data_IF_051368348883
#
_entry.id   IF_051368348883
#
_cell.length_a   1.000
_cell.length_b   1.000
_cell.length_c   1.000
_cell.angle_alpha   90.00
_cell.angle_beta   90.00
_cell.angle_gamma   90.00
#
_symmetry.space_group_name_H-M   'P 1'
#
loop_
_entity.id
_entity.type
_entity.pdbx_description
1 polymer ?
2 non-polymer ?
3 water ?
#
# COMPACT_ATOMS: atom_id res chain seq x y z
N UNK A 8 -6.95 -3.72 14.64
CA UNK A 8 -7.19 -2.67 15.68
C UNK A 8 -6.10 -1.61 15.86
N UNK A 9 -5.07 -1.62 15.04
CA UNK A 9 -4.01 -0.62 15.17
C UNK A 9 -4.52 0.74 14.70
N UNK A 10 -3.97 1.80 15.29
CA UNK A 10 -4.28 3.18 14.90
C UNK A 10 -3.90 3.48 13.43
N UNK A 11 -2.77 2.93 12.99
CA UNK A 11 -2.32 3.07 11.59
C UNK A 11 -3.30 2.42 10.59
N UNK A 12 -3.80 1.24 10.92
CA UNK A 12 -4.76 0.56 10.06
C UNK A 12 -6.09 1.31 10.00
N UNK A 13 -6.54 1.83 11.14
CA UNK A 13 -7.76 2.65 11.17
C UNK A 13 -7.66 3.89 10.29
N UNK A 14 -6.53 4.60 10.38
CA UNK A 14 -6.23 5.75 9.50
C UNK A 14 -6.23 5.38 8.00
N UNK A 15 -5.55 4.30 7.66
CA UNK A 15 -5.49 3.82 6.27
C UNK A 15 -6.89 3.50 5.70
N UNK A 16 -7.75 2.86 6.50
CA UNK A 16 -9.14 2.59 6.10
C UNK A 16 -9.93 3.91 5.94
N UNK A 17 -9.81 4.80 6.94
CA UNK A 17 -10.55 6.04 6.97
C UNK A 17 -10.18 6.98 5.82
N UNK A 18 -8.90 7.02 5.48
CA UNK A 18 -8.43 7.77 4.32
C UNK A 18 -8.95 7.34 2.97
N UNK A 19 -9.15 6.05 2.78
CA UNK A 19 -9.74 5.54 1.53
C UNK A 19 -11.19 5.91 1.51
N UNK A 20 -11.84 5.81 2.67
CA UNK A 20 -13.24 6.20 2.80
C UNK A 20 -13.47 7.69 2.61
N UNK A 21 -12.53 8.51 3.07
CA UNK A 21 -12.58 9.97 2.89
C UNK A 21 -12.57 10.35 1.42
N UNK A 22 -11.63 9.78 0.68
CA UNK A 22 -11.52 9.97 -0.77
C UNK A 22 -12.80 9.57 -1.49
N UNK A 23 -13.23 8.34 -1.23
CA UNK A 23 -14.45 7.79 -1.84
C UNK A 23 -15.65 8.71 -1.61
N UNK A 24 -15.79 9.22 -0.38
CA UNK A 24 -16.93 10.05 -0.02
C UNK A 24 -16.87 11.38 -0.75
N UNK A 25 -15.67 11.99 -0.77
CA UNK A 25 -15.44 13.23 -1.49
C UNK A 25 -15.67 13.03 -2.98
N UNK A 26 -15.18 11.93 -3.53
CA UNK A 26 -15.39 11.59 -4.96
C UNK A 26 -16.89 11.50 -5.32
N UNK A 27 -17.66 10.80 -4.47
CA UNK A 27 -19.12 10.68 -4.64
C UNK A 27 -19.82 12.02 -4.44
N UNK A 28 -19.41 12.76 -3.40
CA UNK A 28 -19.98 14.05 -3.13
C UNK A 28 -19.88 14.95 -4.36
N UNK A 29 -18.71 14.97 -4.99
CA UNK A 29 -18.45 15.89 -6.13
C UNK A 29 -19.21 15.46 -7.37
N UNK A 30 -19.28 14.13 -7.59
CA UNK A 30 -20.07 13.55 -8.67
C UNK A 30 -21.52 13.94 -8.54
N UNK A 31 -22.12 13.73 -7.36
CA UNK A 31 -23.55 14.01 -7.14
C UNK A 31 -23.91 15.48 -7.33
N UNK A 32 -23.06 16.37 -6.82
CA UNK A 32 -23.29 17.82 -6.98
C UNK A 32 -23.37 18.26 -8.43
N UNK A 33 -22.41 17.80 -9.24
CA UNK A 33 -22.38 18.03 -10.69
C UNK A 33 -23.66 17.55 -11.39
N UNK A 34 -24.06 16.31 -11.13
CA UNK A 34 -25.24 15.74 -11.80
C UNK A 34 -26.57 16.30 -11.27
N UNK A 35 -26.52 17.12 -10.23
CA UNK A 35 -27.68 17.84 -9.71
C UNK A 35 -27.20 19.17 -9.14
N UNK A 57 -32.65 17.21 -4.10
CA UNK A 57 -31.87 18.23 -4.79
C UNK A 57 -30.88 18.94 -3.86
N UNK A 58 -31.35 19.31 -2.67
CA UNK A 58 -30.53 20.03 -1.68
C UNK A 58 -29.42 19.17 -1.04
N UNK A 59 -29.74 17.88 -0.79
CA UNK A 59 -28.88 16.98 -0.03
C UNK A 59 -28.22 15.95 -0.96
N UNK A 60 -27.11 15.38 -0.50
CA UNK A 60 -26.40 14.34 -1.23
C UNK A 60 -26.40 13.07 -0.37
N UNK A 61 -27.02 12.02 -0.91
CA UNK A 61 -27.17 10.74 -0.22
C UNK A 61 -26.40 9.71 -1.00
N UNK A 62 -25.56 8.96 -0.29
CA UNK A 62 -24.75 7.88 -0.87
C UNK A 62 -25.08 6.55 -0.21
N UNK A 63 -25.26 5.52 -1.04
CA UNK A 63 -25.52 4.17 -0.58
C UNK A 63 -24.20 3.52 -0.18
N UNK A 64 -24.26 2.57 0.75
CA UNK A 64 -23.08 1.80 1.14
C UNK A 64 -22.60 0.91 0.00
N UNK A 65 -23.48 0.54 -0.92
CA UNK A 65 -23.09 -0.22 -2.11
C UNK A 65 -22.25 0.62 -3.09
N UNK A 66 -22.47 1.94 -3.10
CA UNK A 66 -21.70 2.86 -3.93
C UNK A 66 -20.35 3.20 -3.29
N UNK A 67 -20.31 3.22 -1.95
CA UNK A 67 -19.04 3.45 -1.25
C UNK A 67 -18.13 2.24 -1.50
N UNK A 68 -18.73 1.05 -1.53
CA UNK A 68 -18.05 -0.23 -1.74
C UNK A 68 -17.34 -0.39 -3.08
N UNK A 69 -17.76 0.34 -4.12
CA UNK A 69 -17.17 0.22 -5.46
C UNK A 69 -15.85 0.99 -5.61
N UNK A 70 -14.85 0.54 -4.88
CA UNK A 70 -13.51 1.10 -4.95
C UNK A 70 -12.51 0.01 -4.63
N UNK A 71 -11.54 -0.19 -5.52
CA UNK A 71 -10.61 -1.31 -5.43
C UNK A 71 -9.65 -1.20 -4.25
N UNK A 72 -9.15 0.00 -3.98
CA UNK A 72 -8.22 0.23 -2.85
C UNK A 72 -8.88 -0.01 -1.50
N UNK A 73 -10.13 0.42 -1.38
CA UNK A 73 -10.92 0.16 -0.15
C UNK A 73 -10.98 -1.36 0.08
N UNK A 74 -11.34 -2.10 -0.96
CA UNK A 74 -11.41 -3.57 -0.85
C UNK A 74 -10.04 -4.15 -0.53
N UNK A 75 -9.04 -3.76 -1.30
CA UNK A 75 -7.68 -4.25 -1.04
C UNK A 75 -7.20 -3.91 0.38
N UNK A 76 -7.60 -2.75 0.91
CA UNK A 76 -7.13 -2.30 2.25
C UNK A 76 -7.82 -3.09 3.35
N UNK A 77 -9.14 -3.21 3.23
CA UNK A 77 -9.91 -4.09 4.13
C UNK A 77 -9.48 -5.57 4.02
N UNK A 78 -9.07 -6.03 2.84
CA UNK A 78 -8.61 -7.43 2.66
C UNK A 78 -7.29 -7.78 3.36
N UNK A 79 -6.50 -6.77 3.72
CA UNK A 79 -5.30 -6.96 4.54
C UNK A 79 -5.59 -7.78 5.83
N UNK A 80 -6.63 -7.41 6.60
CA UNK A 80 -6.97 -8.09 7.86
C UNK A 80 -8.26 -8.89 7.89
N UNK A 81 -9.20 -8.65 6.98
CA UNK A 81 -10.51 -9.29 7.05
C UNK A 81 -10.84 -10.05 5.79
N UNK A 82 -11.70 -11.04 5.95
CA UNK A 82 -12.27 -11.78 4.83
C UNK A 82 -13.49 -11.00 4.36
N UNK A 83 -13.37 -10.31 3.23
CA UNK A 83 -14.44 -9.47 2.69
C UNK A 83 -14.84 -9.85 1.26
N UNK A 84 -14.68 -11.13 0.93
CA UNK A 84 -15.06 -11.66 -0.39
C UNK A 84 -16.59 -11.69 -0.55
N UNK A 85 -17.30 -11.96 0.55
CA UNK A 85 -18.77 -11.88 0.59
C UNK A 85 -19.23 -10.46 0.88
N UNK A 86 -20.23 -10.01 0.12
CA UNK A 86 -20.66 -8.61 0.15
C UNK A 86 -21.08 -8.14 1.53
N UNK A 87 -21.89 -8.96 2.20
CA UNK A 87 -22.43 -8.60 3.51
C UNK A 87 -21.33 -8.34 4.54
N UNK A 88 -20.29 -9.17 4.50
CA UNK A 88 -19.12 -9.00 5.34
C UNK A 88 -18.28 -7.78 4.96
N UNK A 89 -18.16 -7.53 3.66
CA UNK A 89 -17.51 -6.33 3.16
C UNK A 89 -18.30 -5.08 3.63
N UNK A 90 -19.62 -5.12 3.48
CA UNK A 90 -20.49 -4.02 3.87
C UNK A 90 -20.48 -3.82 5.38
N UNK A 91 -20.45 -4.91 6.14
CA UNK A 91 -20.38 -4.80 7.59
C UNK A 91 -19.14 -3.99 8.02
N UNK A 92 -17.97 -4.33 7.46
CA UNK A 92 -16.72 -3.68 7.84
C UNK A 92 -16.64 -2.22 7.40
N UNK A 93 -17.27 -1.89 6.26
CA UNK A 93 -17.46 -0.50 5.84
C UNK A 93 -18.35 0.28 6.82
N UNK A 94 -19.49 -0.31 7.22
CA UNK A 94 -20.39 0.34 8.20
C UNK A 94 -19.68 0.59 9.53
N UNK A 95 -18.90 -0.39 9.98
CA UNK A 95 -18.09 -0.25 11.19
C UNK A 95 -17.10 0.95 11.14
N UNK A 96 -16.27 1.03 10.10
CA UNK A 96 -15.32 2.16 9.93
C UNK A 96 -16.02 3.51 9.75
N UNK A 97 -17.16 3.52 9.10
CA UNK A 97 -18.00 4.73 8.94
C UNK A 97 -18.70 5.27 10.22
N UNK A 98 -18.79 4.49 11.31
CA UNK A 98 -19.35 5.00 12.60
C UNK A 98 -18.60 6.24 13.10
N UNK A 99 -17.27 6.23 13.00
CA UNK A 99 -16.48 7.41 13.33
C UNK A 99 -16.79 8.66 12.48
N UNK A 100 -17.11 8.44 11.20
CA UNK A 100 -17.49 9.53 10.28
C UNK A 100 -18.81 10.15 10.74
N UNK A 101 -19.71 9.32 11.24
CA UNK A 101 -20.99 9.80 11.80
C UNK A 101 -20.73 10.66 13.03
N UNK A 102 -19.91 10.18 13.96
CA UNK A 102 -19.66 10.91 15.21
C UNK A 102 -18.94 12.27 15.06
N UNK A 103 -18.14 12.46 13.99
CA UNK A 103 -17.52 13.76 13.67
C UNK A 103 -18.40 14.65 12.75
N UNK A 104 -19.57 14.14 12.35
CA UNK A 104 -20.57 14.90 11.56
C UNK A 104 -20.20 15.09 10.08
N UNK A 105 -19.28 14.29 9.57
CA UNK A 105 -18.98 14.26 8.15
C UNK A 105 -20.09 13.52 7.36
N UNK A 106 -20.70 12.53 8.01
CA UNK A 106 -21.86 11.81 7.47
C UNK A 106 -22.96 11.71 8.54
N UNK A 107 -24.17 11.40 8.08
CA UNK A 107 -25.28 11.06 8.95
C UNK A 107 -26.04 9.87 8.33
N UNK A 108 -26.27 8.82 9.12
CA UNK A 108 -26.98 7.65 8.58
C UNK A 108 -28.46 8.02 8.49
N UNK A 109 -29.05 7.77 7.31
CA UNK A 109 -30.47 8.07 7.09
C UNK A 109 -31.32 6.86 6.77
N UNK A 110 -30.69 5.76 6.37
CA UNK A 110 -31.37 4.50 6.14
C UNK A 110 -30.53 3.41 6.82
N UNK A 111 -31.18 2.58 7.63
CA UNK A 111 -30.47 1.68 8.58
C UNK A 111 -30.56 0.19 8.27
N UNK A 112 -31.49 -0.20 7.40
CA UNK A 112 -31.90 -1.59 7.25
C UNK A 112 -31.55 -2.09 5.87
N UNK A 113 -30.50 -2.91 5.82
CA UNK A 113 -30.06 -3.56 4.59
C UNK A 113 -31.24 -4.24 3.86
N UNK A 114 -31.39 -4.09 2.54
CA UNK A 114 -30.39 -3.53 1.61
C UNK A 114 -30.31 -2.01 1.48
N UNK A 115 -31.09 -1.24 2.25
CA UNK A 115 -31.03 0.22 2.23
C UNK A 115 -30.24 0.79 3.43
N UNK A 116 -28.91 0.76 3.30
CA UNK A 116 -28.02 1.47 4.22
C UNK A 116 -27.41 2.58 3.43
N UNK A 117 -27.72 3.81 3.80
CA UNK A 117 -27.17 4.96 3.11
C UNK A 117 -27.01 6.14 4.05
N UNK A 118 -26.21 7.11 3.61
CA UNK A 118 -25.74 8.23 4.42
C UNK A 118 -25.91 9.56 3.69
N UNK A 119 -26.24 10.60 4.44
CA UNK A 119 -26.20 11.95 3.94
C UNK A 119 -24.81 12.53 4.20
N UNK A 120 -24.21 13.17 3.20
CA UNK A 120 -22.86 13.76 3.39
C UNK A 120 -23.05 15.22 3.76
N UNK A 121 -22.28 15.66 4.75
CA UNK A 121 -22.23 17.06 5.16
C UNK A 121 -21.35 17.77 4.15
N UNK A 122 -21.96 18.66 3.39
CA UNK A 122 -21.28 19.37 2.34
C UNK A 122 -20.32 20.41 2.96
N UNK A 123 -20.73 21.05 4.06
CA UNK A 123 -19.88 21.93 4.87
C UNK A 123 -18.59 21.27 5.35
N UNK A 124 -18.68 20.03 5.84
CA UNK A 124 -17.49 19.31 6.32
C UNK A 124 -16.43 19.23 5.23
N UNK A 125 -16.82 18.80 4.03
CA UNK A 125 -15.86 18.65 2.93
C UNK A 125 -15.46 19.95 2.27
N UNK A 126 -16.37 20.92 2.21
CA UNK A 126 -16.01 22.26 1.75
C UNK A 126 -14.99 22.87 2.74
N UNK A 127 -15.22 22.73 4.03
CA UNK A 127 -14.25 23.17 5.03
C UNK A 127 -12.85 22.55 4.80
N UNK A 128 -12.79 21.26 4.44
CA UNK A 128 -11.53 20.61 4.11
C UNK A 128 -10.86 21.32 2.94
N UNK A 129 -11.65 21.69 1.91
CA UNK A 129 -11.10 22.39 0.76
C UNK A 129 -10.62 23.81 1.10
N UNK A 130 -11.38 24.53 1.93
CA UNK A 130 -10.99 25.89 2.41
C UNK A 130 -9.63 25.88 3.15
N UNK A 131 -9.46 24.89 4.03
CA UNK A 131 -8.25 24.73 4.85
C UNK A 131 -7.03 24.33 4.01
N UNK A 132 -7.23 23.37 3.10
CA UNK A 132 -6.18 22.96 2.15
C UNK A 132 -5.71 24.11 1.28
N UNK A 133 -6.65 24.86 0.73
CA UNK A 133 -6.38 26.03 -0.07
C UNK A 133 -5.55 27.09 0.68
N UNK A 134 -5.94 27.40 1.91
CA UNK A 134 -5.29 28.44 2.68
C UNK A 134 -3.85 28.03 3.08
N UNK A 135 -3.69 26.77 3.47
CA UNK A 135 -2.40 26.20 3.86
C UNK A 135 -1.34 26.30 2.76
N UNK A 136 -1.74 25.95 1.54
CA UNK A 136 -0.81 25.99 0.40
C UNK A 136 -0.60 27.41 -0.08
N UNK A 137 -1.67 28.21 -0.12
CA UNK A 137 -1.58 29.62 -0.48
C UNK A 137 -0.64 30.42 0.43
N UNK A 138 -0.71 30.21 1.75
CA UNK A 138 0.14 30.98 2.70
C UNK A 138 1.63 30.63 2.61
N UNK A 139 1.93 29.44 2.10
CA UNK A 139 3.32 29.03 1.84
C UNK A 139 3.98 29.81 0.70
N UNK A 140 3.17 30.26 -0.27
CA UNK A 140 3.64 31.07 -1.38
C UNK A 140 4.71 30.36 -2.19
N UNK A 141 5.73 31.12 -2.60
CA UNK A 141 6.81 30.59 -3.43
C UNK A 141 7.66 29.50 -2.80
N UNK A 142 7.70 29.40 -1.47
CA UNK A 142 8.34 28.24 -0.81
C UNK A 142 7.58 26.92 -1.08
N UNK A 143 6.26 27.00 -1.23
CA UNK A 143 5.44 25.83 -1.45
C UNK A 143 5.45 24.89 -0.26
N UNK A 144 4.92 23.68 -0.45
CA UNK A 144 4.95 22.68 0.59
C UNK A 144 4.86 21.29 0.01
N UNK A 145 4.93 20.30 0.89
CA UNK A 145 4.92 18.90 0.51
C UNK A 145 3.73 18.15 1.10
N UNK A 146 3.66 16.84 0.86
CA UNK A 146 2.49 16.04 1.21
C UNK A 146 2.35 15.88 2.73
N UNK A 147 3.44 15.64 3.45
CA UNK A 147 3.38 15.54 4.93
C UNK A 147 2.93 16.84 5.59
N UNK A 148 3.47 17.95 5.12
CA UNK A 148 3.15 19.25 5.71
C UNK A 148 1.65 19.49 5.63
N UNK A 149 1.10 19.37 4.42
CA UNK A 149 -0.32 19.55 4.19
C UNK A 149 -1.18 18.62 5.05
N UNK A 150 -0.80 17.34 5.12
CA UNK A 150 -1.48 16.34 5.99
C UNK A 150 -1.51 16.72 7.47
N UNK A 151 -0.35 17.07 8.01
CA UNK A 151 -0.25 17.56 9.40
C UNK A 151 -1.07 18.83 9.64
N UNK A 152 -1.07 19.72 8.66
CA UNK A 152 -1.81 20.98 8.74
C UNK A 152 -3.32 20.80 8.69
N UNK A 153 -3.80 19.98 7.74
CA UNK A 153 -5.23 19.65 7.66
C UNK A 153 -5.69 19.08 8.98
N UNK A 154 -4.99 18.04 9.42
CA UNK A 154 -5.26 17.35 10.69
C UNK A 154 -5.25 18.25 11.93
N UNK A 155 -4.25 19.11 12.05
CA UNK A 155 -4.21 20.08 13.17
C UNK A 155 -5.43 21.00 13.13
N UNK A 156 -5.84 21.41 11.93
CA UNK A 156 -6.93 22.38 11.75
C UNK A 156 -8.34 21.78 11.82
N UNK A 157 -8.48 20.48 11.55
CA UNK A 157 -9.76 19.80 11.80
C UNK A 157 -9.93 19.52 13.29
N UNK A 158 -8.82 19.13 13.94
CA UNK A 158 -8.77 18.95 15.37
C UNK A 158 -9.88 18.00 15.85
N UNK A 159 -9.85 16.76 15.35
CA UNK A 159 -10.86 15.75 15.65
C UNK A 159 -10.38 14.79 16.76
N UNK A 160 -10.20 15.37 17.95
CA UNK A 160 -9.56 14.67 19.08
C UNK A 160 -10.47 13.61 19.71
N UNK A 161 -11.77 13.75 19.51
CA UNK A 161 -12.77 12.75 19.91
C UNK A 161 -12.75 11.37 19.15
N UNK A 162 -11.82 11.15 18.20
CA UNK A 162 -11.71 9.85 17.51
C UNK A 162 -10.55 8.98 18.00
N UNK A 163 -9.34 9.55 18.11
CA UNK A 163 -8.11 8.88 18.63
C UNK A 163 -7.15 8.31 17.56
N UNK A 164 -7.52 8.44 16.30
CA UNK A 164 -6.59 8.26 15.17
C UNK A 164 -6.97 9.36 14.15
N UNK A 165 -6.02 9.79 13.30
CA UNK A 165 -6.38 10.77 12.27
C UNK A 165 -7.21 10.15 11.13
N UNK A 166 -8.13 10.94 10.57
CA UNK A 166 -8.91 10.52 9.39
C UNK A 166 -8.20 10.82 8.06
N UNK A 167 -7.18 11.68 8.11
CA UNK A 167 -6.47 12.13 6.93
C UNK A 167 -5.29 11.19 6.64
N UNK A 168 -5.44 10.33 5.63
CA UNK A 168 -4.34 9.48 5.21
C UNK A 168 -3.53 10.17 4.14
N UNK A 169 -2.35 9.63 3.89
CA UNK A 169 -1.50 10.04 2.79
C UNK A 169 -2.24 9.89 1.45
N UNK A 170 -2.91 8.76 1.23
CA UNK A 170 -3.61 8.57 -0.06
C UNK A 170 -4.76 9.60 -0.27
N UNK A 171 -5.44 9.99 0.78
CA UNK A 171 -6.46 11.06 0.67
C UNK A 171 -5.82 12.41 0.32
N UNK A 172 -4.69 12.72 0.91
CA UNK A 172 -3.97 13.96 0.59
C UNK A 172 -3.51 14.00 -0.87
N UNK A 173 -2.94 12.91 -1.39
CA UNK A 173 -2.59 12.88 -2.82
C UNK A 173 -3.77 13.03 -3.75
N UNK A 174 -4.93 12.47 -3.39
CA UNK A 174 -6.14 12.71 -4.18
C UNK A 174 -6.56 14.22 -4.16
N UNK A 175 -6.50 14.86 -3.00
CA UNK A 175 -6.78 16.30 -2.93
C UNK A 175 -5.81 17.16 -3.73
N UNK A 176 -4.52 16.87 -3.62
CA UNK A 176 -3.48 17.61 -4.34
C UNK A 176 -3.70 17.48 -5.84
N UNK A 177 -3.90 16.24 -6.31
CA UNK A 177 -4.22 15.99 -7.73
C UNK A 177 -5.51 16.63 -8.21
N UNK A 178 -6.55 16.62 -7.38
CA UNK A 178 -7.77 17.38 -7.66
C UNK A 178 -7.49 18.86 -7.84
N UNK A 179 -6.79 19.47 -6.87
CA UNK A 179 -6.36 20.87 -6.99
C UNK A 179 -5.57 21.17 -8.28
N UNK A 180 -4.69 20.26 -8.69
CA UNK A 180 -3.90 20.42 -9.92
C UNK A 180 -4.78 20.39 -11.17
N UNK A 181 -5.81 19.53 -11.18
CA UNK A 181 -6.73 19.47 -12.32
C UNK A 181 -7.59 20.70 -12.50
N UNK A 182 -7.72 21.49 -11.44
CA UNK A 182 -8.42 22.77 -11.48
C UNK A 182 -7.48 23.98 -11.56
N UNK A 183 -6.22 23.73 -11.93
CA UNK A 183 -5.20 24.78 -12.10
C UNK A 183 -4.83 25.57 -10.83
N UNK A 184 -5.14 25.04 -9.66
CA UNK A 184 -4.90 25.75 -8.41
C UNK A 184 -3.48 25.48 -7.87
N UNK A 185 -2.95 24.30 -8.16
CA UNK A 185 -1.65 23.90 -7.67
C UNK A 185 -0.80 23.34 -8.81
N UNK A 186 0.50 23.67 -8.80
CA UNK A 186 1.50 23.07 -9.70
C UNK A 186 2.38 22.12 -8.91
N UNK A 187 2.48 20.88 -9.40
CA UNK A 187 3.27 19.84 -8.74
C UNK A 187 4.63 19.70 -9.42
N UNK A 188 5.67 19.69 -8.60
CA UNK A 188 7.05 19.61 -9.06
C UNK A 188 7.36 18.15 -9.37
N UNK A 189 8.03 17.89 -10.48
CA UNK A 189 8.47 16.52 -10.79
C UNK A 189 9.77 16.08 -10.10
N UNK A 190 10.48 17.00 -9.43
CA UNK A 190 11.72 16.66 -8.73
C UNK A 190 11.49 15.84 -7.45
N UNK A 191 12.43 14.95 -7.16
CA UNK A 191 12.41 14.04 -6.01
C UNK A 191 13.82 14.03 -5.47
N UNK A 192 13.96 13.84 -4.16
CA UNK A 192 15.26 13.60 -3.52
C UNK A 192 15.57 12.11 -3.44
N UNK A 193 16.86 11.79 -3.54
CA UNK A 193 17.33 10.43 -3.30
C UNK A 193 18.64 10.48 -2.53
N UNK A 194 18.95 9.38 -1.83
CA UNK A 194 20.07 9.31 -0.88
C UNK A 194 20.89 8.06 -1.14
N UNK A 195 22.21 8.20 -1.01
CA UNK A 195 23.10 7.06 -0.92
C UNK A 195 22.77 6.25 0.34
N UNK A 196 22.58 4.94 0.18
CA UNK A 196 22.41 4.01 1.31
C UNK A 196 23.74 3.71 2.00
N UNK A 197 23.94 4.28 3.19
CA UNK A 197 25.21 4.13 3.92
C UNK A 197 25.39 2.73 4.50
N UNK A 198 26.32 1.96 3.93
CA UNK A 198 26.56 0.55 4.32
C UNK A 198 27.01 0.41 5.79
N UNK B 9 -5.08 -12.44 7.74
CA UNK B 9 -3.64 -12.74 7.95
C UNK B 9 -2.93 -13.33 6.73
N UNK B 10 -3.58 -14.19 5.95
CA UNK B 10 -2.94 -14.77 4.76
C UNK B 10 -2.47 -13.67 3.79
N UNK B 11 -3.38 -12.74 3.48
CA UNK B 11 -3.01 -11.58 2.67
C UNK B 11 -1.92 -10.70 3.32
N UNK B 12 -1.98 -10.49 4.64
CA UNK B 12 -0.94 -9.69 5.33
C UNK B 12 0.43 -10.36 5.35
N UNK B 13 0.46 -11.68 5.51
CA UNK B 13 1.72 -12.42 5.47
C UNK B 13 2.35 -12.36 4.08
N UNK B 14 1.52 -12.50 3.05
CA UNK B 14 1.97 -12.32 1.66
C UNK B 14 2.56 -10.92 1.44
N UNK B 15 1.89 -9.90 1.94
CA UNK B 15 2.37 -8.52 1.74
C UNK B 15 3.74 -8.34 2.40
N UNK B 16 3.90 -8.85 3.63
CA UNK B 16 5.17 -8.78 4.35
C UNK B 16 6.27 -9.60 3.62
N UNK B 17 5.94 -10.83 3.24
CA UNK B 17 6.85 -11.72 2.52
C UNK B 17 7.32 -11.13 1.19
N UNK B 18 6.39 -10.53 0.46
CA UNK B 18 6.70 -9.82 -0.77
C UNK B 18 7.70 -8.70 -0.63
N UNK B 19 7.56 -7.91 0.44
CA UNK B 19 8.53 -6.87 0.71
C UNK B 19 9.88 -7.46 1.04
N UNK B 20 9.91 -8.51 1.85
CA UNK B 20 11.16 -9.16 2.26
C UNK B 20 11.91 -9.84 1.10
N UNK B 21 11.16 -10.39 0.15
CA UNK B 21 11.73 -11.00 -1.06
C UNK B 21 12.47 -9.99 -1.93
N UNK B 22 11.83 -8.86 -2.19
CA UNK B 22 12.43 -7.73 -2.91
C UNK B 22 13.71 -7.27 -2.24
N UNK B 23 13.61 -6.92 -0.97
CA UNK B 23 14.77 -6.48 -0.17
C UNK B 23 15.91 -7.48 -0.26
N UNK B 24 15.60 -8.77 -0.09
CA UNK B 24 16.60 -9.82 -0.14
C UNK B 24 17.24 -9.96 -1.54
N UNK B 25 16.41 -9.92 -2.59
CA UNK B 25 16.91 -10.01 -3.96
C UNK B 25 17.81 -8.81 -4.24
N UNK B 26 17.35 -7.64 -3.81
CA UNK B 26 18.13 -6.39 -3.87
C UNK B 26 19.53 -6.48 -3.22
N UNK B 27 19.59 -7.07 -2.02
CA UNK B 27 20.87 -7.20 -1.31
C UNK B 27 21.78 -8.23 -1.98
N UNK B 28 21.19 -9.36 -2.35
CA UNK B 28 21.87 -10.38 -3.12
C UNK B 28 22.58 -9.80 -4.33
N UNK B 29 21.87 -9.02 -5.13
CA UNK B 29 22.42 -8.48 -6.38
C UNK B 29 23.51 -7.45 -6.09
N UNK B 30 23.29 -6.60 -5.07
CA UNK B 30 24.31 -5.65 -4.60
C UNK B 30 25.59 -6.34 -4.20
N UNK B 31 25.49 -7.41 -3.41
CA UNK B 31 26.67 -8.12 -2.88
C UNK B 31 27.41 -8.89 -3.97
N UNK B 32 26.67 -9.57 -4.85
CA UNK B 32 27.30 -10.32 -5.94
C UNK B 32 28.28 -9.47 -6.74
N UNK B 33 27.84 -8.31 -7.21
CA UNK B 33 28.73 -7.43 -7.99
C UNK B 33 29.75 -6.64 -7.11
N UNK B 34 29.58 -6.61 -5.80
CA UNK B 34 30.61 -6.08 -4.89
C UNK B 34 31.92 -6.91 -4.91
N UNK B 35 31.87 -8.10 -5.48
CA UNK B 35 33.06 -8.89 -5.77
C UNK B 35 33.37 -8.83 -7.29
N UNK B 36 32.42 -9.27 -8.12
CA UNK B 36 32.55 -9.21 -9.59
C UNK B 36 31.18 -9.10 -10.25
N UNK B 57 34.21 -15.00 -0.38
CA UNK B 57 33.66 -14.50 -1.63
C UNK B 57 32.49 -15.34 -2.17
N UNK B 58 32.55 -16.67 -1.98
CA UNK B 58 31.54 -17.61 -2.50
C UNK B 58 30.08 -17.32 -2.05
N UNK B 59 29.91 -17.02 -0.76
CA UNK B 59 28.59 -16.91 -0.13
C UNK B 59 28.21 -15.44 0.13
N UNK B 60 26.92 -15.22 0.32
CA UNK B 60 26.38 -13.87 0.52
C UNK B 60 25.58 -13.87 1.82
N UNK B 61 26.07 -13.08 2.78
CA UNK B 61 25.47 -12.96 4.10
C UNK B 61 24.87 -11.57 4.20
N UNK B 62 23.61 -11.50 4.63
CA UNK B 62 22.92 -10.23 4.86
C UNK B 62 22.53 -10.10 6.33
N UNK B 63 22.71 -8.91 6.88
CA UNK B 63 22.41 -8.65 8.27
C UNK B 63 20.97 -8.23 8.36
N UNK B 64 20.34 -8.53 9.50
CA UNK B 64 18.96 -8.11 9.73
C UNK B 64 18.86 -6.58 9.79
N UNK B 65 19.96 -5.90 10.15
CA UNK B 65 20.00 -4.43 10.13
C UNK B 65 20.01 -3.86 8.71
N UNK B 66 20.57 -4.59 7.75
CA UNK B 66 20.51 -4.20 6.32
C UNK B 66 19.15 -4.52 5.72
N UNK B 67 18.50 -5.59 6.19
CA UNK B 67 17.16 -5.93 5.72
C UNK B 67 16.16 -4.88 6.20
N UNK B 68 16.34 -4.43 7.44
CA UNK B 68 15.53 -3.39 8.05
C UNK B 68 15.50 -2.03 7.33
N UNK B 69 16.56 -1.66 6.60
CA UNK B 69 16.63 -0.35 5.91
C UNK B 69 15.78 -0.27 4.62
N UNK B 70 14.46 -0.40 4.77
CA UNK B 70 13.53 -0.28 3.66
C UNK B 70 12.23 0.32 4.18
N UNK B 71 11.85 1.44 3.58
CA UNK B 71 10.67 2.20 4.03
C UNK B 71 9.36 1.43 3.89
N UNK B 72 9.18 0.70 2.79
CA UNK B 72 7.94 -0.04 2.58
C UNK B 72 7.81 -1.22 3.56
N UNK B 73 8.93 -1.85 3.91
CA UNK B 73 8.93 -2.88 4.95
C UNK B 73 8.45 -2.28 6.28
N UNK B 74 8.99 -1.13 6.65
CA UNK B 74 8.62 -0.47 7.90
C UNK B 74 7.15 -0.10 7.93
N UNK B 75 6.69 0.53 6.87
CA UNK B 75 5.28 0.92 6.76
C UNK B 75 4.35 -0.27 6.70
N UNK B 76 4.78 -1.39 6.11
CA UNK B 76 3.92 -2.58 6.03
C UNK B 76 3.77 -3.23 7.40
N UNK B 77 4.88 -3.38 8.11
CA UNK B 77 4.85 -3.89 9.48
C UNK B 77 4.11 -2.95 10.43
N UNK B 78 4.20 -1.64 10.19
CA UNK B 78 3.49 -0.65 11.02
C UNK B 78 1.98 -0.73 10.93
N UNK B 79 1.47 -1.35 9.86
CA UNK B 79 0.03 -1.61 9.75
C UNK B 79 -0.52 -2.32 11.01
N UNK B 80 0.07 -3.45 11.39
CA UNK B 80 -0.40 -4.25 12.55
C UNK B 80 0.45 -4.15 13.84
N UNK B 81 1.70 -3.68 13.73
CA UNK B 81 2.62 -3.71 14.87
C UNK B 81 3.24 -2.35 15.14
N UNK B 82 3.62 -2.12 16.39
CA UNK B 82 4.41 -0.94 16.75
C UNK B 82 5.88 -1.29 16.61
N UNK B 83 6.55 -0.67 15.64
CA UNK B 83 7.93 -1.00 15.31
C UNK B 83 8.81 0.25 15.30
N UNK B 84 8.51 1.20 16.19
CA UNK B 84 9.30 2.44 16.33
C UNK B 84 10.66 2.17 16.95
N UNK B 85 10.68 1.30 17.94
CA UNK B 85 11.91 0.86 18.59
C UNK B 85 12.60 -0.18 17.73
N UNK B 86 13.89 0.03 17.44
CA UNK B 86 14.73 -0.87 16.64
C UNK B 86 14.50 -2.36 16.94
N UNK B 87 14.62 -2.70 18.22
CA UNK B 87 14.65 -4.10 18.69
C UNK B 87 13.34 -4.81 18.35
N UNK B 88 12.25 -4.09 18.51
CA UNK B 88 10.91 -4.59 18.19
C UNK B 88 10.71 -4.75 16.68
N UNK B 89 11.19 -3.78 15.91
CA UNK B 89 11.19 -3.86 14.46
C UNK B 89 11.98 -5.10 13.98
N UNK B 90 13.17 -5.29 14.53
CA UNK B 90 14.02 -6.44 14.22
C UNK B 90 13.39 -7.77 14.59
N UNK B 91 12.73 -7.82 15.74
CA UNK B 91 12.01 -9.01 16.20
C UNK B 91 10.93 -9.48 15.18
N UNK B 92 10.13 -8.54 14.68
CA UNK B 92 9.07 -8.86 13.74
C UNK B 92 9.60 -9.29 12.37
N UNK B 93 10.71 -8.69 11.96
CA UNK B 93 11.45 -9.11 10.76
C UNK B 93 11.97 -10.53 10.92
N UNK B 94 12.55 -10.84 12.07
CA UNK B 94 13.03 -12.19 12.37
C UNK B 94 11.91 -13.24 12.37
N UNK B 95 10.75 -12.85 12.90
CA UNK B 95 9.56 -13.70 12.88
C UNK B 95 9.05 -13.97 11.46
N UNK B 96 8.94 -12.93 10.64
CA UNK B 96 8.50 -13.06 9.25
C UNK B 96 9.48 -13.88 8.41
N UNK B 97 10.77 -13.76 8.69
CA UNK B 97 11.82 -14.49 7.94
C UNK B 97 11.91 -16.00 8.25
N UNK B 98 11.32 -16.48 9.36
CA UNK B 98 11.35 -17.93 9.66
C UNK B 98 10.84 -18.77 8.49
N UNK B 99 9.80 -18.30 7.81
CA UNK B 99 9.26 -19.01 6.66
C UNK B 99 10.23 -19.08 5.47
N UNK B 100 11.09 -18.08 5.30
CA UNK B 100 12.11 -18.07 4.24
C UNK B 100 13.20 -19.10 4.53
N UNK B 101 13.53 -19.26 5.80
CA UNK B 101 14.46 -20.31 6.23
C UNK B 101 13.85 -21.68 5.90
N UNK B 102 12.58 -21.88 6.22
CA UNK B 102 11.94 -23.20 6.00
C UNK B 102 11.80 -23.62 4.51
N UNK B 103 11.78 -22.64 3.58
CA UNK B 103 11.84 -22.94 2.12
C UNK B 103 13.27 -22.86 1.53
N UNK B 104 14.27 -22.65 2.37
CA UNK B 104 15.68 -22.60 1.97
C UNK B 104 16.09 -21.43 1.06
N UNK B 105 15.27 -20.37 1.01
CA UNK B 105 15.70 -19.11 0.39
C UNK B 105 16.81 -18.45 1.22
N UNK B 106 16.77 -18.63 2.54
CA UNK B 106 17.81 -18.14 3.46
C UNK B 106 18.23 -19.25 4.42
N UNK B 107 19.33 -19.00 5.13
CA UNK B 107 19.80 -19.85 6.21
C UNK B 107 20.42 -18.95 7.29
N UNK B 108 19.97 -19.10 8.54
CA UNK B 108 20.51 -18.27 9.63
C UNK B 108 21.89 -18.80 10.03
N UNK B 109 22.89 -17.94 10.00
CA UNK B 109 24.25 -18.31 10.38
C UNK B 109 24.74 -17.61 11.65
N UNK B 110 24.03 -16.59 12.10
CA UNK B 110 24.36 -15.89 13.33
C UNK B 110 23.06 -15.61 14.09
N UNK B 111 23.02 -16.00 15.36
CA UNK B 111 21.76 -16.10 16.11
C UNK B 111 21.59 -15.10 17.26
N UNK B 112 22.66 -14.42 17.66
CA UNK B 112 22.70 -13.66 18.90
C UNK B 112 22.86 -12.18 18.62
N UNK B 113 21.82 -11.42 18.95
CA UNK B 113 21.81 -9.97 18.79
C UNK B 113 22.94 -9.34 19.64
N UNK B 114 23.72 -8.38 19.11
CA UNK B 114 23.45 -7.63 17.85
C UNK B 114 23.70 -8.34 16.53
N UNK B 115 24.26 -9.55 16.54
CA UNK B 115 24.59 -10.24 15.29
C UNK B 115 23.55 -11.32 14.88
N UNK B 116 22.54 -10.88 14.14
CA UNK B 116 21.58 -11.77 13.48
C UNK B 116 21.77 -11.57 11.99
N UNK B 117 22.18 -12.61 11.31
CA UNK B 117 22.44 -12.52 9.87
C UNK B 117 22.11 -13.84 9.20
N UNK B 118 21.90 -13.76 7.89
CA UNK B 118 21.44 -14.88 7.07
C UNK B 118 22.29 -15.04 5.82
N UNK B 119 22.51 -16.28 5.42
CA UNK B 119 23.15 -16.59 4.17
C UNK B 119 22.03 -16.78 3.18
N UNK B 120 22.13 -16.16 2.01
CA UNK B 120 21.02 -16.25 1.03
C UNK B 120 21.36 -17.31 -0.01
N UNK B 121 20.33 -18.07 -0.40
CA UNK B 121 20.47 -19.14 -1.39
C UNK B 121 20.48 -18.52 -2.78
N UNK B 122 21.65 -18.53 -3.41
CA UNK B 122 21.83 -17.88 -4.67
C UNK B 122 21.04 -18.61 -5.78
N UNK B 123 20.94 -19.94 -5.67
CA UNK B 123 20.12 -20.75 -6.60
C UNK B 123 18.62 -20.55 -6.44
N UNK B 124 18.16 -20.30 -5.22
CA UNK B 124 16.73 -20.05 -4.99
C UNK B 124 16.27 -18.85 -5.82
N UNK B 125 17.05 -17.76 -5.75
CA UNK B 125 16.74 -16.55 -6.51
C UNK B 125 17.07 -16.61 -7.98
N UNK B 126 18.08 -17.37 -8.38
CA UNK B 126 18.35 -17.59 -9.82
C UNK B 126 17.24 -18.43 -10.47
N UNK B 127 16.74 -19.43 -9.74
CA UNK B 127 15.57 -20.17 -10.19
C UNK B 127 14.33 -19.30 -10.45
N UNK B 128 14.09 -18.28 -9.61
CA UNK B 128 12.99 -17.33 -9.85
C UNK B 128 13.23 -16.54 -11.14
N UNK B 129 14.47 -16.16 -11.40
CA UNK B 129 14.81 -15.48 -12.64
C UNK B 129 14.63 -16.38 -13.89
N UNK B 130 15.05 -17.64 -13.81
CA UNK B 130 14.82 -18.59 -14.93
C UNK B 130 13.32 -18.80 -15.22
N UNK B 131 12.54 -18.93 -14.15
CA UNK B 131 11.09 -19.11 -14.25
C UNK B 131 10.37 -17.89 -14.82
N UNK B 132 10.73 -16.69 -14.35
CA UNK B 132 10.17 -15.46 -14.88
C UNK B 132 10.52 -15.29 -16.36
N UNK B 133 11.78 -15.56 -16.71
CA UNK B 133 12.24 -15.49 -18.09
C UNK B 133 11.46 -16.45 -18.99
N UNK B 134 11.26 -17.68 -18.52
CA UNK B 134 10.54 -18.68 -19.30
C UNK B 134 9.09 -18.30 -19.55
N UNK B 135 8.41 -17.84 -18.51
CA UNK B 135 7.00 -17.47 -18.61
C UNK B 135 6.75 -16.39 -19.65
N UNK B 136 7.58 -15.35 -19.62
CA UNK B 136 7.42 -14.21 -20.50
C UNK B 136 7.84 -14.57 -21.93
N UNK B 137 8.94 -15.30 -22.06
CA UNK B 137 9.42 -15.74 -23.37
C UNK B 137 8.41 -16.65 -24.11
N UNK B 138 7.76 -17.58 -23.39
CA UNK B 138 6.79 -18.50 -24.00
C UNK B 138 5.50 -17.80 -24.49
N UNK B 139 5.15 -16.68 -23.86
CA UNK B 139 4.02 -15.87 -24.31
C UNK B 139 4.29 -15.09 -25.62
N UNK B 140 5.57 -14.84 -25.91
CA UNK B 140 5.99 -14.17 -27.14
C UNK B 140 5.32 -12.84 -27.39
N UNK B 141 4.88 -12.63 -28.63
CA UNK B 141 4.19 -11.41 -29.06
C UNK B 141 2.81 -11.17 -28.43
N UNK B 142 2.21 -12.17 -27.79
CA UNK B 142 1.01 -11.93 -26.96
C UNK B 142 1.38 -11.19 -25.66
N UNK B 143 2.54 -11.52 -25.11
CA UNK B 143 3.00 -10.89 -23.89
C UNK B 143 2.14 -11.34 -22.72
N UNK B 144 2.33 -10.70 -21.59
CA UNK B 144 1.52 -10.99 -20.42
C UNK B 144 1.50 -9.79 -19.54
N UNK B 145 0.76 -9.91 -18.43
CA UNK B 145 0.63 -8.84 -17.45
C UNK B 145 1.10 -9.30 -16.07
N UNK B 146 0.94 -8.46 -15.07
CA UNK B 146 1.50 -8.71 -13.74
C UNK B 146 0.83 -9.87 -13.02
N UNK B 147 -0.49 -9.97 -13.12
CA UNK B 147 -1.23 -11.09 -12.49
C UNK B 147 -0.84 -12.42 -13.08
N UNK B 148 -0.79 -12.49 -14.40
CA UNK B 148 -0.38 -13.73 -15.09
C UNK B 148 0.97 -14.22 -14.56
N UNK B 149 1.95 -13.33 -14.55
CA UNK B 149 3.31 -13.66 -14.10
C UNK B 149 3.36 -14.07 -12.61
N UNK B 150 2.67 -13.29 -11.77
CA UNK B 150 2.52 -13.59 -10.34
C UNK B 150 2.00 -15.02 -10.14
N UNK B 151 0.89 -15.33 -10.80
CA UNK B 151 0.26 -16.67 -10.71
C UNK B 151 1.16 -17.78 -11.27
N UNK B 152 1.89 -17.51 -12.35
CA UNK B 152 2.75 -18.51 -12.98
C UNK B 152 4.05 -18.80 -12.19
N UNK B 153 4.65 -17.77 -11.59
CA UNK B 153 5.77 -17.96 -10.65
C UNK B 153 5.40 -18.84 -9.47
N UNK B 154 4.30 -18.47 -8.83
CA UNK B 154 3.75 -19.16 -7.65
C UNK B 154 3.44 -20.64 -7.87
N UNK B 155 2.83 -20.99 -9.00
CA UNK B 155 2.59 -22.40 -9.35
C UNK B 155 3.91 -23.15 -9.56
N UNK B 156 4.86 -22.52 -10.24
CA UNK B 156 6.14 -23.17 -10.54
C UNK B 156 7.04 -23.38 -9.32
N UNK B 157 7.01 -22.45 -8.36
CA UNK B 157 7.77 -22.61 -7.11
C UNK B 157 7.13 -23.68 -6.22
N UNK B 158 5.80 -23.67 -6.16
CA UNK B 158 5.04 -24.75 -5.55
C UNK B 158 5.48 -24.95 -4.10
N UNK B 159 5.30 -23.91 -3.29
CA UNK B 159 5.76 -23.89 -1.90
C UNK B 159 4.58 -24.13 -0.95
N UNK B 160 3.92 -25.27 -1.14
CA UNK B 160 2.70 -25.62 -0.40
C UNK B 160 2.96 -25.93 1.08
N UNK B 161 4.23 -26.17 1.43
CA UNK B 161 4.66 -26.27 2.83
C UNK B 161 4.48 -24.97 3.69
N UNK B 162 4.20 -23.81 3.07
CA UNK B 162 4.02 -22.54 3.80
C UNK B 162 2.55 -22.14 4.05
N UNK B 163 1.69 -22.30 3.04
CA UNK B 163 0.21 -22.06 3.14
C UNK B 163 -0.29 -20.64 2.75
N UNK B 164 0.64 -19.73 2.45
CA UNK B 164 0.36 -18.45 1.79
C UNK B 164 1.46 -18.25 0.73
N UNK B 165 1.16 -17.53 -0.37
CA UNK B 165 2.21 -17.26 -1.36
C UNK B 165 3.25 -16.23 -0.86
N UNK B 166 4.52 -16.47 -1.21
CA UNK B 166 5.61 -15.52 -0.91
C UNK B 166 5.79 -14.43 -1.97
N UNK B 167 5.10 -14.58 -3.10
CA UNK B 167 5.17 -13.65 -4.23
C UNK B 167 4.03 -12.65 -4.12
N UNK B 168 4.36 -11.41 -3.78
CA UNK B 168 3.38 -10.34 -3.79
C UNK B 168 3.42 -9.59 -5.10
N UNK B 169 2.44 -8.71 -5.27
CA UNK B 169 2.36 -7.80 -6.39
C UNK B 169 3.59 -6.88 -6.49
N UNK B 170 4.00 -6.28 -5.37
CA UNK B 170 5.16 -5.38 -5.40
C UNK B 170 6.47 -6.09 -5.74
N UNK B 171 6.64 -7.35 -5.33
CA UNK B 171 7.83 -8.10 -5.73
C UNK B 171 7.82 -8.37 -7.25
N UNK B 172 6.67 -8.73 -7.80
CA UNK B 172 6.58 -8.99 -9.22
C UNK B 172 6.94 -7.73 -10.01
N UNK B 173 6.43 -6.59 -9.59
CA UNK B 173 6.74 -5.36 -10.30
C UNK B 173 8.20 -4.91 -10.14
N UNK B 174 8.81 -5.16 -8.98
CA UNK B 174 10.27 -5.02 -8.88
C UNK B 174 11.03 -5.92 -9.90
N UNK B 175 10.59 -7.18 -10.05
CA UNK B 175 11.24 -8.08 -10.99
C UNK B 175 11.06 -7.66 -12.44
N UNK B 176 9.87 -7.19 -12.77
CA UNK B 176 9.57 -6.72 -14.12
C UNK B 176 10.45 -5.53 -14.49
N UNK B 177 10.54 -4.54 -13.60
CA UNK B 177 11.40 -3.35 -13.81
C UNK B 177 12.88 -3.66 -13.87
N UNK B 178 13.35 -4.55 -13.01
CA UNK B 178 14.70 -5.12 -13.12
C UNK B 178 14.99 -5.70 -14.52
N UNK B 179 14.09 -6.56 -15.01
CA UNK B 179 14.20 -7.10 -16.39
C UNK B 179 14.18 -6.00 -17.47
N UNK B 180 13.36 -4.97 -17.29
CA UNK B 180 13.34 -3.85 -18.23
C UNK B 180 14.67 -3.09 -18.23
N UNK B 181 15.27 -2.87 -17.07
CA UNK B 181 16.57 -2.17 -17.01
C UNK B 181 17.72 -2.95 -17.62
N UNK B 182 17.54 -4.27 -17.76
CA UNK B 182 18.47 -5.12 -18.46
C UNK B 182 18.06 -5.43 -19.91
N UNK B 183 17.13 -4.66 -20.48
CA UNK B 183 16.67 -4.78 -21.87
C UNK B 183 16.00 -6.11 -22.23
N UNK B 184 15.56 -6.88 -21.23
CA UNK B 184 15.00 -8.20 -21.45
C UNK B 184 13.49 -8.11 -21.74
N UNK B 185 12.85 -7.07 -21.21
CA UNK B 185 11.41 -6.90 -21.28
C UNK B 185 11.05 -5.46 -21.65
N UNK B 186 10.10 -5.30 -22.57
CA UNK B 186 9.49 -4.01 -22.89
C UNK B 186 8.13 -3.89 -22.19
N UNK B 187 7.92 -2.77 -21.49
CA UNK B 187 6.65 -2.53 -20.77
C UNK B 187 5.79 -1.55 -21.56
N UNK B 188 4.51 -1.91 -21.72
CA UNK B 188 3.54 -1.10 -22.45
C UNK B 188 3.03 -0.03 -21.51
N UNK B 189 2.96 1.23 -21.98
CA UNK B 189 2.32 2.31 -21.23
C UNK B 189 0.77 2.35 -21.33
N UNK B 190 0.16 1.47 -22.15
CA UNK B 190 -1.31 1.43 -22.27
C UNK B 190 -2.00 0.78 -21.06
N UNK B 191 -3.12 1.36 -20.67
CA UNK B 191 -3.92 0.96 -19.51
C UNK B 191 -5.36 0.92 -19.96
N UNK B 192 -6.14 0.02 -19.36
CA UNK B 192 -7.58 -0.02 -19.58
C UNK B 192 -8.29 0.81 -18.50
N UNK B 193 -9.39 1.44 -18.87
CA UNK B 193 -10.28 2.10 -17.93
C UNK B 193 -11.73 1.82 -18.32
N UNK B 194 -12.63 1.93 -17.34
CA UNK B 194 -14.02 1.51 -17.47
C UNK B 194 -14.96 2.57 -16.94
N UNK B 195 -16.11 2.70 -17.59
CA UNK B 195 -17.23 3.47 -17.08
C UNK B 195 -17.81 2.81 -15.81
N UNK B 196 -18.06 3.59 -14.76
CA UNK B 196 -18.72 3.07 -13.54
C UNK B 196 -20.24 3.06 -13.67
N UNK B 197 -20.81 1.89 -13.99
CA UNK B 197 -22.26 1.67 -14.01
C UNK B 197 -22.56 0.26 -13.55
#
# INVERSE_FOLDING_TARGET
>A
KSNQENINSLKYKELIAGELMRITHKLLIQKLQQQQPANNNKQINEMDVESNELAEKKEVIIKIQEIAKDQQLYDTLSIQYQVDQKEQYYAKIAQSLEDFVSISALKMVSYIYPNISYQVSIGFFQNILDIATKTVKDRGALGCNYKYLKDKLTKALNLQQISYPLISESYISYLVHLFQDFNIIEIENEHKFYYKQAFQYDDS
>B
KSNQENINSLKYKELIAGELMRITHKLLIQKLQQQQPANNNKQINEMDVESNELAEKKEVIIKIQEIAKDQQLYDTLSIQYQVDQKEQYYAKIAQSLEDFVSISALKMVSYIYPNISYQVSIGFFQNILDIATKTVKDRGALGCNYKYLKDKLTKALNLQQISYPLISESYISYLVHLFQDFNIIEIENEHKFYYKQAFQYDDS
#
